data_IF_244848388631
#
_entry.id   IF_244848388631
#
_cell.length_a   1.000
_cell.length_b   1.000
_cell.length_c   1.000
_cell.angle_alpha   90.00
_cell.angle_beta   90.00
_cell.angle_gamma   90.00
#
_symmetry.space_group_name_H-M   'P 1'
#
loop_
_entity.id
_entity.type
_entity.pdbx_description
1 polymer ?
#
# COMPACT_ATOMS: atom_id res chain seq x y z
N UNK A 1 3.24 -17.44 -11.83
CA UNK A 1 3.35 -16.55 -10.97
C UNK A 1 2.47 -16.64 -9.75
N UNK A 2 2.43 -17.35 -8.58
CA UNK A 2 1.57 -17.75 -7.42
C UNK A 2 1.60 -16.13 -6.45
N UNK A 3 0.88 -15.57 -6.53
CA UNK A 3 0.69 -14.21 -5.92
C UNK A 3 -0.50 -14.34 -4.46
N UNK A 4 -0.07 -14.54 -3.50
CA UNK A 4 -0.98 -14.42 -2.50
C UNK A 4 -0.74 -13.34 -1.47
N UNK A 5 -1.60 -12.94 -0.34
CA UNK A 5 -2.01 -12.09 0.02
C UNK A 5 -2.46 -12.60 1.75
N UNK A 6 -1.02 -12.71 2.30
CA UNK A 6 -1.41 -13.37 3.86
C UNK A 6 -1.01 -12.37 5.08
N UNK A 7 -1.88 -12.64 6.23
CA UNK A 7 -1.69 -12.02 7.48
C UNK A 7 0.00 -12.02 8.16
N UNK A 8 0.13 -10.68 8.29
CA UNK A 8 1.69 -10.97 9.28
C UNK A 8 1.05 -11.44 10.48
N UNK A 9 2.69 -11.94 10.84
CA UNK A 9 2.88 -12.59 12.43
C UNK A 9 4.48 -12.25 12.57
N UNK A 10 4.31 -12.30 13.92
CA UNK A 10 6.22 -12.22 14.59
C UNK A 10 7.01 -13.10 13.80
N UNK A 11 6.64 -14.57 13.63
CA UNK A 11 7.37 -15.18 12.73
C UNK A 11 8.11 -14.30 11.43
N UNK A 12 7.45 -13.51 11.23
CA UNK A 12 7.82 -12.97 9.87
C UNK A 12 8.59 -11.81 10.40
N UNK A 13 9.40 -11.51 11.65
CA UNK A 13 9.87 -10.00 11.50
C UNK A 13 11.37 -10.09 11.44
N UNK A 14 11.59 -11.11 11.05
CA UNK A 14 13.10 -10.75 10.30
C UNK A 14 13.20 -10.41 9.00
N UNK A 15 12.34 -11.45 8.52
CA UNK A 15 12.08 -10.93 6.83
C UNK A 15 11.35 -9.75 6.51
N UNK A 16 10.70 -8.96 7.68
CA UNK A 16 10.32 -7.50 7.68
C UNK A 16 11.37 -6.79 7.67
N UNK A 17 12.34 -6.65 8.50
CA UNK A 17 13.33 -6.10 8.54
C UNK A 17 14.14 -6.02 7.81
N UNK A 18 14.67 -7.31 7.29
CA UNK A 18 15.16 -7.10 5.77
C UNK A 18 14.44 -6.64 4.63
N UNK A 19 13.13 -6.58 4.46
CA UNK A 19 12.36 -5.73 3.35
C UNK A 19 12.51 -4.68 3.63
N UNK A 20 12.51 -4.21 4.85
CA UNK A 20 11.94 -2.47 5.32
C UNK A 20 13.27 -1.88 4.45
N UNK A 21 14.58 -2.53 5.13
CA UNK A 21 15.64 -1.78 5.07
C UNK A 21 16.52 -1.88 3.73
N UNK A 22 15.37 -2.11 2.38
CA UNK A 22 15.94 -2.85 1.19
C UNK A 22 14.96 -2.38 0.14
N UNK A 23 13.99 -1.56 0.25
CA UNK A 23 13.20 -0.99 -0.36
C UNK A 23 13.62 0.21 -0.96
N UNK A 24 13.02 0.33 -2.30
CA UNK A 24 13.06 2.28 -2.71
C UNK A 24 12.09 3.16 -2.08
N UNK A 25 12.92 4.12 -1.41
CA UNK A 25 11.95 4.93 -0.77
C UNK A 25 11.46 5.93 -1.46
N UNK A 26 12.52 6.17 -2.79
CA UNK A 26 12.60 7.38 -3.25
C UNK A 26 10.81 8.55 -3.58
N UNK A 27 9.98 7.28 -3.83
CA UNK A 27 8.22 7.37 -3.77
C UNK A 27 7.78 7.62 -2.90
N UNK A 28 8.46 7.27 -1.57
CA UNK A 28 7.12 6.75 -0.26
C UNK A 28 7.67 7.84 0.91
N UNK A 29 6.38 8.16 1.58
CA UNK A 29 6.34 9.42 2.51
C UNK A 29 7.13 8.43 3.54
N UNK A 30 7.45 9.14 4.41
CA UNK A 30 8.66 8.97 5.69
C UNK A 30 8.12 8.18 6.67
N UNK A 31 7.07 7.78 6.65
CA UNK A 31 6.55 6.69 7.71
C UNK A 31 7.29 5.48 8.00
N UNK A 32 7.63 5.03 7.41
CA UNK A 32 9.03 3.78 7.74
C UNK A 32 10.33 4.18 7.74
N UNK A 33 10.87 3.52 9.11
CA UNK A 33 12.19 4.39 10.02
C UNK A 33 12.95 3.52 9.29
N UNK A 34 14.38 4.91 9.32
CA UNK A 34 15.51 4.02 8.72
C UNK A 34 16.56 4.68 9.58
N UNK A 35 17.29 3.29 9.72
CA UNK A 35 17.18 2.02 9.77
C UNK A 35 16.11 1.55 9.91
N UNK A 36 15.59 0.64 9.73
CA UNK A 36 14.57 -0.38 9.91
C UNK A 36 14.94 -1.30 11.15
N UNK A 37 14.68 -1.28 12.64
CA UNK A 37 15.21 -2.26 13.39
C UNK A 37 13.95 -3.48 13.86
N UNK A 38 14.44 -4.10 14.70
CA UNK A 38 14.35 -5.40 15.73
C UNK A 38 12.90 -4.02 16.60
N UNK A 39 13.17 -2.92 17.06
CA UNK A 39 12.50 -2.45 18.06
C UNK A 39 10.99 -1.47 16.82
N UNK A 40 11.63 -1.59 15.78
CA UNK A 40 10.58 -0.50 14.44
C UNK A 40 9.56 -1.70 13.91
N UNK A 41 10.48 -3.01 14.22
CA UNK A 41 9.20 -4.52 13.43
C UNK A 41 8.35 -4.39 14.86
N UNK A 42 9.13 -4.83 15.75
CA UNK A 42 7.67 -5.53 17.08
C UNK A 42 7.14 -4.00 16.88
N UNK A 43 7.03 -3.07 17.07
CA UNK A 43 5.97 -2.12 17.16
C UNK A 43 4.71 -1.80 16.35
N UNK A 44 5.37 -2.27 14.52
CA UNK A 44 4.13 -2.15 13.83
C UNK A 44 4.07 -3.26 13.60
N UNK A 45 4.19 -4.78 14.00
CA UNK A 45 3.65 -5.75 14.46
C UNK A 45 2.73 -5.68 14.88
N UNK A 46 3.11 -5.23 16.47
CA UNK A 46 2.05 -4.83 17.67
C UNK A 46 0.49 -4.25 16.86
N UNK A 47 1.03 -2.88 16.38
CA UNK A 47 -0.57 -2.05 15.84
C UNK A 47 -0.95 -2.97 14.89
N UNK A 48 -0.48 -3.83 13.83
CA UNK A 48 -0.92 -4.41 12.56
C UNK A 48 -1.92 -5.22 13.46
N UNK A 49 -1.76 -5.91 14.37
CA UNK A 49 -2.28 -7.15 15.33
C UNK A 49 -3.62 -6.36 16.00
N UNK A 50 -3.07 -5.25 16.65
CA UNK A 50 -4.27 -4.53 16.98
C UNK A 50 -5.90 -3.99 16.27
N UNK A 51 -5.00 -3.64 14.99
CA UNK A 51 -5.61 -2.99 13.72
C UNK A 51 -6.54 -3.96 12.73
N UNK A 52 -5.80 -4.88 12.63
CA UNK A 52 -6.10 -5.97 10.99
C UNK A 52 -7.57 -5.81 11.04
N UNK A 53 -8.50 -6.06 10.14
CA UNK A 53 -9.66 -6.55 10.72
C UNK A 53 -10.91 -5.57 11.16
N UNK A 54 -10.30 -4.54 11.46
CA UNK A 54 -10.89 -3.23 12.10
C UNK A 54 -11.14 -2.25 11.58
N UNK A 55 -10.14 -1.75 11.36
CA UNK A 55 -10.28 -0.33 10.85
C UNK A 55 -8.74 -0.42 9.91
N UNK A 56 -8.53 -1.08 9.39
CA UNK A 56 -7.57 -1.77 8.68
C UNK A 56 -7.34 -2.95 8.30
N UNK A 57 -6.71 -2.92 7.08
CA UNK A 57 -6.39 -4.44 5.90
C UNK A 57 -4.85 -4.32 5.98
N UNK A 58 -3.88 -5.28 6.38
CA UNK A 58 -2.24 -5.21 6.28
C UNK A 58 -2.20 -6.76 5.63
N UNK A 59 -1.45 -6.67 4.95
CA UNK A 59 -0.98 -8.43 3.97
C UNK A 59 0.58 -8.03 3.86
N UNK A 60 0.68 -9.13 4.05
CA UNK A 60 2.81 -9.26 3.32
C UNK A 60 1.99 -9.92 2.07
N UNK A 61 3.06 -9.56 0.96
CA UNK A 61 2.91 -10.06 -0.34
C UNK A 61 3.46 -11.29 -0.79
N UNK A 62 3.14 -12.31 -0.73
CA UNK A 62 3.46 -13.39 -1.19
C UNK A 62 3.64 -13.92 -2.93
N UNK A 63 5.09 -13.88 -2.97
CA UNK A 63 4.88 -14.33 -4.11
C UNK A 63 5.90 -15.58 -4.55
N UNK A 64 5.19 -16.88 -5.12
CA UNK A 64 5.89 -17.89 -4.95
C UNK A 64 6.41 -18.30 -3.69
N UNK A 65 6.38 -18.44 -2.79
CA UNK A 65 6.12 -18.86 -1.45
C UNK A 65 7.05 -18.22 -0.81
N UNK A 66 7.94 -16.86 -0.93
CA UNK A 66 8.64 -15.68 -0.22
C UNK A 66 7.87 -14.38 -0.42
N UNK A 67 8.62 -13.78 1.07
CA UNK A 67 7.82 -12.66 1.02
C UNK A 67 8.55 -11.64 0.19
N UNK A 68 7.59 -10.75 -0.66
CA UNK A 68 8.36 -9.59 -1.07
C UNK A 68 7.99 -8.12 -0.73
N UNK A 69 6.92 -8.17 -0.44
CA UNK A 69 6.68 -6.98 0.41
C UNK A 69 5.44 -6.87 0.96
N UNK A 70 4.81 -5.62 0.93
CA UNK A 70 3.47 -5.35 2.19
C UNK A 70 2.49 -4.64 1.40
N UNK A 71 1.40 -4.77 1.34
CA UNK A 71 -0.16 -3.94 1.15
C UNK A 71 -0.77 -3.45 2.19
N UNK A 72 -1.45 -2.36 2.43
CA UNK A 72 -2.50 -2.25 3.24
C UNK A 72 -3.52 -0.65 2.75
N UNK A 73 -4.55 -1.14 3.73
CA UNK A 73 -5.64 -0.15 3.23
C UNK A 73 -6.56 0.40 4.60
N UNK A 74 -5.46 1.49 4.83
CA UNK A 74 -6.58 2.13 6.14
C UNK A 74 -7.76 2.52 6.14
N UNK A 75 -8.33 2.44 6.92
CA UNK A 75 -10.24 3.38 7.01
C UNK A 75 -9.53 4.49 7.84
N UNK A 76 -9.80 5.87 7.30
CA UNK A 76 -10.00 7.48 7.86
C UNK A 76 -10.48 7.70 9.06
N UNK A 77 -10.75 8.46 10.19
CA UNK A 77 -11.58 8.73 11.26
C UNK A 77 -12.59 9.73 10.83
N UNK A 78 -13.52 10.25 11.61
CA UNK A 78 -14.24 11.04 11.77
C UNK A 78 -15.12 11.20 10.84
N UNK A 79 -15.59 12.56 9.95
CA UNK A 79 -16.39 12.35 8.60
C UNK A 79 -16.04 11.81 7.14
N UNK A 80 -14.41 10.91 7.41
CA UNK A 80 -14.03 10.60 6.39
C UNK A 80 -13.86 9.37 6.74
N UNK A 81 -14.88 8.62 7.66
CA UNK A 81 -14.50 7.38 7.96
C UNK A 81 -15.27 6.38 6.88
N UNK A 82 -16.06 7.01 5.79
CA UNK A 82 -16.06 6.10 4.80
C UNK A 82 -15.52 5.81 3.87
N UNK A 83 -14.21 6.87 3.92
CA UNK A 83 -12.84 6.79 3.19
C UNK A 83 -11.87 5.70 4.12
N UNK A 84 -11.09 5.36 3.10
CA UNK A 84 -9.53 4.65 3.29
C UNK A 84 -8.56 4.89 1.87
N UNK A 85 -7.58 4.44 2.44
CA UNK A 85 -5.76 4.75 1.96
C UNK A 85 -5.18 3.41 1.82
N UNK A 86 -4.86 3.12 0.47
CA UNK A 86 -4.32 2.02 0.16
C UNK A 86 -2.52 2.44 -0.34
N UNK A 87 -1.58 1.99 0.79
CA UNK A 87 -0.27 2.09 0.47
C UNK A 87 0.26 0.91 0.49
N UNK A 88 1.53 0.82 -0.29
CA UNK A 88 2.46 -0.44 -0.58
C UNK A 88 3.29 -0.49 -1.02
N UNK A 89 4.44 -1.33 -0.70
CA UNK A 89 5.59 -1.48 -1.29
C UNK A 89 6.45 -2.84 -1.47
N UNK A 90 7.19 -3.02 -2.09
CA UNK A 90 7.91 -4.45 -3.09
C UNK A 90 9.34 -4.11 -2.78
N UNK A 91 9.89 -5.16 -2.75
CA UNK A 91 11.65 -5.54 -2.80
C UNK A 91 11.75 -4.71 -4.27
N UNK A 92 13.06 -3.93 -5.05
CA UNK A 92 13.08 -4.08 -6.24
C UNK A 92 13.67 -4.62 -7.17
N UNK A 93 13.80 -6.01 -6.79
CA UNK A 93 13.94 -7.24 -8.07
C UNK A 93 13.16 -7.55 -7.93
N UNK A 94 12.15 -7.14 -7.48
CA UNK A 94 10.18 -7.65 -8.05
C UNK A 94 9.64 -6.72 -8.74
N UNK A 95 9.77 -5.63 -8.63
CA UNK A 95 9.22 -4.45 -9.72
C UNK A 95 8.34 -4.75 -10.76
N UNK A 96 7.98 -4.44 -11.82
CA UNK A 96 8.23 -4.40 -13.07
C UNK A 96 7.48 -5.91 -13.69
N UNK A 97 6.94 -6.86 -12.15
CA UNK A 97 6.13 -7.91 -12.43
C UNK A 97 5.06 -8.16 -12.56
N UNK A 98 4.10 -7.33 -12.47
CA UNK A 98 2.65 -7.51 -12.29
C UNK A 98 1.94 -7.98 -10.59
N UNK A 99 3.31 -7.78 -9.87
CA UNK A 99 2.94 -8.31 -8.44
C UNK A 99 2.12 -7.40 -8.14
N UNK A 100 2.57 -6.26 -7.63
CA UNK A 100 1.55 -5.07 -7.23
C UNK A 100 0.14 -4.92 -8.31
N UNK A 101 0.46 -4.89 -9.10
CA UNK A 101 -0.91 -5.13 -9.97
C UNK A 101 -2.20 -6.30 -9.25
N UNK A 102 -1.73 -6.91 -9.00
CA UNK A 102 -2.19 -9.02 -8.68
C UNK A 102 -2.34 -7.82 -7.49
N UNK A 103 -1.72 -7.46 -6.05
CA UNK A 103 -1.67 -7.56 -4.88
C UNK A 103 -3.06 -6.39 -4.96
N UNK A 104 -2.95 -5.08 -5.22
CA UNK A 104 -4.08 -4.38 -5.31
C UNK A 104 -5.33 -4.84 -5.65
N UNK A 105 -5.88 -5.26 -6.68
CA UNK A 105 -6.57 -6.35 -6.96
C UNK A 105 -7.35 -6.80 -5.92
N UNK A 106 -6.77 -7.93 -5.19
CA UNK A 106 -7.12 -8.63 -3.96
C UNK A 106 -6.90 -7.95 -2.99
N UNK A 107 -6.37 -6.69 -2.40
CA UNK A 107 -6.75 -6.19 -1.46
C UNK A 107 -7.85 -5.48 -0.91
N UNK A 108 -8.40 -4.25 -2.56
CA UNK A 108 -9.24 -3.88 -2.30
C UNK A 108 -10.64 -4.71 -2.92
N UNK A 109 -10.69 -5.43 -2.81
CA UNK A 109 -11.95 -6.83 -2.62
C UNK A 109 -11.68 -7.49 -1.42
N UNK A 110 -10.89 -7.76 -0.47
CA UNK A 110 -10.68 -7.52 1.09
C UNK A 110 -11.00 -6.18 1.51
N UNK A 111 -10.55 -5.01 1.69
CA UNK A 111 -11.22 -4.21 1.87
C UNK A 111 -12.28 -3.96 1.95
N UNK A 112 -13.19 -3.76 0.84
CA UNK A 112 -14.44 -3.90 0.34
C UNK A 112 -15.52 -4.74 1.48
N UNK A 113 -14.99 -5.87 1.47
CA UNK A 113 -15.59 -6.74 2.46
C UNK A 113 -15.23 -6.47 3.85
N UNK A 114 -14.36 -6.37 4.18
CA UNK A 114 -13.66 -6.63 6.04
C UNK A 114 -14.13 -5.04 6.74
N UNK A 115 -14.06 -4.02 5.38
CA UNK A 115 -13.96 -2.75 6.28
C UNK A 115 -15.42 -2.10 6.11
N UNK A 116 -16.09 -1.24 7.36
CA UNK A 116 -16.92 0.17 6.17
C UNK A 116 -16.71 1.01 5.95
N UNK A 117 -16.01 0.82 4.47
CA UNK A 117 -15.81 1.73 3.57
C UNK A 117 -16.29 1.59 2.03
N UNK A 118 -16.37 2.29 1.47
CA UNK A 118 -17.37 2.72 0.34
C UNK A 118 -16.01 3.41 -0.56
N UNK A 119 -14.92 4.22 -0.32
CA UNK A 119 -13.99 4.49 -0.72
C UNK A 119 -12.42 3.87 -0.44
N UNK A 120 -11.44 3.51 -1.45
CA UNK A 120 -10.10 3.52 -1.41
C UNK A 120 -9.47 4.66 -2.11
N UNK A 121 -8.78 5.57 -1.37
CA UNK A 121 -7.65 6.62 -2.65
C UNK A 121 -6.40 5.82 -2.28
N UNK A 122 -5.67 6.69 -3.38
CA UNK A 122 -4.36 6.11 -3.78
C UNK A 122 -3.82 7.67 -3.98
N UNK A 123 -2.33 8.10 -2.91
CA UNK A 123 -1.80 9.13 -3.56
C UNK A 123 -0.73 8.74 -4.19
N UNK A 124 -0.36 9.15 -5.41
CA UNK A 124 0.84 8.73 -5.56
C UNK A 124 1.83 10.23 -6.17
N UNK A 125 2.92 10.34 -6.31
CA UNK A 125 4.06 11.18 -6.45
C UNK A 125 3.67 11.27 -8.28
N UNK A 126 3.94 12.56 -8.46
CA UNK A 126 3.31 12.49 -10.53
C UNK A 126 4.40 11.85 -11.29
N UNK A 127 5.36 11.56 -10.42
CA UNK A 127 6.54 11.19 -11.58
C UNK A 127 6.75 9.83 -11.45
N UNK A 128 6.04 9.38 -10.89
CA UNK A 128 6.24 7.49 -10.34
C UNK A 128 4.89 6.85 -11.28
N UNK A 129 5.13 7.25 -12.51
CA UNK A 129 4.03 6.31 -13.45
C UNK A 129 4.03 5.21 -13.40
N UNK A 130 5.03 3.93 -12.98
CA UNK A 130 4.75 2.83 -12.61
C UNK A 130 3.42 2.50 -11.44
N UNK A 131 3.39 3.26 -10.23
CA UNK A 131 2.43 2.85 -9.51
C UNK A 131 1.04 3.79 -9.96
N UNK A 132 1.73 4.90 -10.70
CA UNK A 132 -0.17 5.50 -11.15
C UNK A 132 -0.75 4.38 -11.97
N UNK A 133 0.36 3.83 -13.22
CA UNK A 133 -0.52 2.66 -13.88
C UNK A 133 -1.17 1.48 -13.26
N UNK A 134 -0.51 1.13 -11.92
CA UNK A 134 -1.18 0.21 -11.23
C UNK A 134 -2.34 0.44 -10.58
N UNK A 135 -2.52 1.79 -10.35
CA UNK A 135 -3.77 2.47 -9.57
C UNK A 135 -5.04 2.03 -10.92
N UNK A 136 -4.47 2.89 -12.02
CA UNK A 136 -5.48 3.03 -13.10
C UNK A 136 -6.11 1.32 -13.61
N UNK A 137 -4.68 0.70 -13.69
CA UNK A 137 -5.36 -0.62 -14.08
C UNK A 137 -6.21 -1.62 -13.07
N UNK A 138 -6.37 -0.82 -12.10
CA UNK A 138 -7.17 -1.54 -10.80
C UNK A 138 -8.52 -1.13 -10.71
N UNK A 139 -8.77 0.35 -11.90
CA UNK A 139 -10.00 0.90 -12.18
C UNK A 139 -10.09 2.05 -10.61
N UNK A 140 -9.01 2.42 -10.48
CA UNK A 140 -8.94 3.55 -9.77
C UNK A 140 -8.75 5.25 -10.92
N UNK A 141 -9.62 5.82 -10.82
CA UNK A 141 -9.96 7.10 -11.26
C UNK A 141 -8.97 8.55 -10.94
N UNK A 142 -8.00 8.77 -11.73
CA UNK A 142 -7.31 9.77 -11.59
C UNK A 142 -8.44 11.42 -11.25
N UNK A 143 -8.63 11.73 -9.91
CA UNK A 143 -9.19 12.51 -9.55
C UNK A 143 -8.83 14.31 -9.46
N UNK A 144 -7.92 14.68 -9.55
CA UNK A 144 -6.67 15.95 -9.19
C UNK A 144 -5.35 15.47 -9.36
N UNK A 145 -4.32 16.52 -9.60
CA UNK A 145 -3.29 16.55 -8.89
C UNK A 145 -2.85 17.80 -8.42
N UNK A 146 -2.40 17.26 -7.16
CA UNK A 146 -2.11 18.67 -6.28
C UNK A 146 -0.66 19.41 -6.57
N UNK A 147 -0.80 20.50 -6.92
CA UNK A 147 0.62 20.82 -7.38
C UNK A 147 1.51 21.29 -6.25
N UNK A 148 2.93 20.90 -6.67
CA UNK A 148 3.92 21.39 -5.35
C UNK A 148 4.01 20.78 -3.98
N UNK A 149 2.80 19.50 -3.88
CA UNK A 149 2.11 18.74 -2.38
C UNK A 149 3.45 18.18 -1.62
N UNK A 150 4.46 18.17 -2.32
CA UNK A 150 5.45 16.86 -2.02
C UNK A 150 7.03 17.22 -1.59
N UNK A 151 7.52 17.82 -0.80
CA UNK A 151 8.89 18.19 -0.44
C UNK A 151 9.96 16.49 -0.14
N UNK A 152 10.59 16.25 -0.81
CA UNK A 152 11.44 15.07 -0.34
C UNK A 152 12.81 15.25 -1.00
N UNK A 153 14.10 15.12 -0.53
CA UNK A 153 15.46 15.18 -0.70
C UNK A 153 15.59 15.83 -1.83
N UNK A 154 14.85 17.29 -1.07
CA UNK A 154 15.29 18.05 -2.24
C UNK A 154 14.33 18.62 -2.76
N UNK A 155 13.90 17.64 -3.11
CA UNK A 155 13.16 17.74 -4.48
C UNK A 155 11.32 18.22 -4.40
N UNK A 156 10.63 19.25 -5.11
CA UNK A 156 9.49 19.41 -5.02
C UNK A 156 8.98 18.12 -6.68
N UNK A 157 7.68 17.48 -6.10
CA UNK A 157 6.47 16.64 -6.63
C UNK A 157 5.25 17.02 -6.41
N UNK A 158 4.65 17.33 -7.08
CA UNK A 158 3.01 17.18 -7.62
C UNK A 158 2.53 15.90 -6.78
N UNK A 159 1.29 16.19 -6.46
CA UNK A 159 0.77 14.69 -5.90
C UNK A 159 -0.42 14.26 -6.95
N UNK A 160 -0.60 13.30 -7.00
CA UNK A 160 -1.72 12.66 -7.71
C UNK A 160 -2.74 11.96 -6.99
N UNK A 161 -4.12 12.15 -6.73
CA UNK A 161 -4.86 11.88 -6.47
C UNK A 161 -5.77 10.64 -7.11
N UNK A 162 -6.13 9.61 -6.49
CA UNK A 162 -6.62 8.44 -7.26
C UNK A 162 -7.75 7.79 -5.99
N UNK A 163 -8.91 7.84 -6.95
CA UNK A 163 -10.05 7.02 -6.19
C UNK A 163 -10.71 5.81 -6.71
N UNK A 164 -11.24 5.02 -6.12
CA UNK A 164 -11.80 3.57 -6.19
C UNK A 164 -13.17 3.68 -5.56
N UNK A 165 -14.25 3.95 -5.89
CA UNK A 165 -15.64 3.13 -5.07
C UNK A 165 -15.72 1.91 -5.04
N UNK A 166 -16.74 1.70 -3.70
CA UNK A 166 -16.77 0.09 -3.91
C UNK A 166 -17.84 -0.19 -5.12
N UNK A 167 -18.13 0.08 -6.18
CA UNK A 167 -18.98 0.03 -7.01
C UNK A 167 -18.39 -0.07 -8.23
N UNK A 168 -17.03 0.61 -8.16
CA UNK A 168 -16.72 0.42 -9.46
C UNK A 168 -15.86 -0.50 -9.73
N UNK A 169 -15.62 -0.92 -11.14
CA UNK A 169 -15.62 -2.35 -11.83
C UNK A 169 -15.16 -1.63 -13.63
N UNK A 170 -13.84 -2.62 -13.91
CA UNK A 170 -13.48 -2.48 -14.99
C UNK A 170 -14.74 -2.31 -15.60
N UNK A 171 -14.94 -1.96 -17.12
CA UNK A 171 -15.97 -2.30 -18.20
C UNK A 171 -15.18 -2.58 -19.11
N UNK A 172 -15.62 -4.16 -18.83
CA UNK A 172 -14.86 -5.35 -19.67
C UNK A 172 -15.19 -4.92 -21.19
#
# INVERSE_FOLDING_TARGET
MKIELQKWSFEDKETLITICNSIDRSYLAGRIPNPYTEESADWWLNMVGESDGKNAVFRKIVADGKIVGNISVEQKEDVYCKNSEIGYFLLPERCSKGIITEAVKKICEIAFQELDVIRIRGRVYEPNIASRKVLEKNDFSLEGVLRNAVFKNGEIYNLCMYGKLAGDRANG
#
